data_IF_315049776521
#
_entry.id   IF_315049776521
#
_cell.length_a   1.000
_cell.length_b   1.000
_cell.length_c   1.000
_cell.angle_alpha   90.00
_cell.angle_beta   90.00
_cell.angle_gamma   90.00
#
_symmetry.space_group_name_H-M   'P 1'
#
loop_
_entity.id
_entity.type
_entity.pdbx_description
1 polymer ?
#
# COMPACT_ATOMS: atom_id res chain seq x y z
N UNK A 1 25.15 15.29 -8.39
CA UNK A 1 24.08 15.19 -8.25
C UNK A 1 23.23 13.93 -7.53
N UNK A 2 23.00 13.57 -6.42
CA UNK A 2 22.36 12.11 -5.57
C UNK A 2 20.58 12.20 -6.18
N UNK A 3 20.62 11.56 -8.01
CA UNK A 3 19.66 11.03 -7.81
C UNK A 3 18.66 9.50 -8.20
N UNK A 4 19.69 8.74 -7.06
CA UNK A 4 19.52 7.27 -6.85
C UNK A 4 18.25 6.30 -6.32
N UNK A 5 17.32 7.41 -5.84
CA UNK A 5 15.40 7.36 -5.33
C UNK A 5 16.15 6.70 -3.90
N UNK A 6 14.82 5.78 -3.65
CA UNK A 6 14.57 5.66 -2.15
C UNK A 6 14.74 4.05 -1.51
N UNK A 7 14.73 3.87 -1.04
CA UNK A 7 15.26 2.69 0.30
C UNK A 7 14.53 1.41 0.15
N UNK A 8 13.43 1.51 -0.27
CA UNK A 8 11.89 0.10 -0.08
C UNK A 8 12.94 -1.28 -0.71
N UNK A 9 13.44 -1.21 -1.10
CA UNK A 9 14.17 -3.01 -1.57
C UNK A 9 15.47 -3.11 -0.43
N UNK A 10 16.16 -1.68 0.25
CA UNK A 10 17.23 -2.31 0.77
C UNK A 10 16.51 -2.73 2.32
N UNK A 11 16.67 -3.76 2.76
CA UNK A 11 15.86 -5.23 3.57
C UNK A 11 16.35 -4.48 5.30
N UNK A 12 17.91 -4.72 4.98
CA UNK A 12 18.17 -3.99 6.35
C UNK A 12 17.92 -2.34 7.09
N UNK A 13 18.58 -1.84 5.59
CA UNK A 13 18.11 -0.52 6.15
C UNK A 13 16.94 0.41 6.35
N UNK A 14 15.92 -0.37 5.77
CA UNK A 14 14.78 0.11 6.07
C UNK A 14 14.14 -0.65 7.27
N UNK A 15 14.24 -2.04 7.30
CA UNK A 15 14.10 -2.79 8.97
C UNK A 15 14.37 -1.81 10.15
N UNK A 16 15.31 -1.00 10.06
CA UNK A 16 16.16 0.20 10.74
C UNK A 16 15.32 1.20 11.12
N UNK A 17 14.37 1.54 9.47
CA UNK A 17 13.43 2.43 9.93
C UNK A 17 11.89 2.43 10.41
N UNK A 18 11.14 1.20 10.28
CA UNK A 18 10.22 0.66 10.45
C UNK A 18 10.27 -0.96 10.75
N UNK A 19 10.16 -0.99 12.26
CA UNK A 19 10.19 -2.24 12.49
C UNK A 19 9.75 -3.31 11.60
N UNK A 20 7.77 -2.86 11.15
CA UNK A 20 7.37 -3.78 10.44
C UNK A 20 7.74 -3.66 9.37
N UNK A 21 8.46 -3.49 8.59
CA UNK A 21 9.48 -3.32 7.09
C UNK A 21 9.96 -4.60 7.41
N UNK A 22 9.79 -5.96 7.80
CA UNK A 22 10.55 -6.82 7.55
C UNK A 22 11.10 -7.96 6.55
N UNK A 23 11.85 -8.63 6.36
CA UNK A 23 12.76 -8.88 5.21
C UNK A 23 11.65 -9.78 4.43
N UNK A 24 10.65 -10.39 4.79
CA UNK A 24 9.35 -11.08 4.54
C UNK A 24 8.23 -10.33 3.29
N UNK A 25 8.15 -8.85 3.76
CA UNK A 25 7.26 -8.36 3.21
C UNK A 25 7.80 -7.42 2.28
N UNK A 26 6.99 -8.20 0.96
CA UNK A 26 7.90 -7.62 -0.48
C UNK A 26 7.31 -5.97 -0.92
N UNK A 27 8.44 -5.49 -1.26
CA UNK A 27 8.52 -4.18 -2.09
C UNK A 27 7.72 -4.04 -3.38
N UNK A 28 7.26 -3.14 -4.02
CA UNK A 28 6.77 -2.11 -5.56
C UNK A 28 7.99 -1.71 -6.48
N UNK A 29 9.29 -1.68 -5.32
CA UNK A 29 10.33 -1.12 -6.04
C UNK A 29 11.03 -1.85 -6.92
N UNK A 30 11.82 -1.33 -8.18
CA UNK A 30 12.79 -2.06 -8.45
C UNK A 30 14.37 -2.90 -7.29
N UNK A 31 15.24 -3.90 -7.66
CA UNK A 31 16.10 -4.36 -6.58
C UNK A 31 16.93 -3.04 -6.14
N UNK A 32 16.90 -1.96 -7.51
CA UNK A 32 18.14 -0.93 -7.68
C UNK A 32 17.62 0.21 -6.45
N UNK A 33 16.57 0.38 -5.85
CA UNK A 33 16.24 1.07 -4.81
C UNK A 33 16.41 0.99 -3.61
N UNK A 34 18.05 1.20 -2.62
CA UNK A 34 18.59 0.95 -2.00
C UNK A 34 19.69 1.95 -1.13
N UNK A 35 19.85 2.00 0.21
CA UNK A 35 20.07 3.21 0.71
C UNK A 35 21.92 3.65 0.44
N UNK A 36 21.98 3.02 -0.50
CA UNK A 36 23.65 3.25 -0.23
C UNK A 36 24.38 4.69 -0.35
N UNK A 37 23.59 5.40 -1.69
CA UNK A 37 23.86 6.67 -1.54
C UNK A 37 23.37 8.11 -0.92
N UNK A 38 22.25 7.39 0.18
CA UNK A 38 21.59 8.06 1.02
C UNK A 38 22.48 8.16 2.58
N UNK A 39 22.83 6.47 2.76
CA UNK A 39 24.06 6.54 3.72
C UNK A 39 25.36 7.01 3.53
N UNK A 40 25.97 7.01 2.19
CA UNK A 40 26.80 7.83 1.28
C UNK A 40 26.82 9.18 2.10
N UNK A 41 25.46 10.10 1.76
CA UNK A 41 25.99 11.15 2.41
C UNK A 41 25.36 11.55 3.36
N UNK A 42 24.92 10.77 4.78
CA UNK A 42 24.65 10.30 5.78
C UNK A 42 25.92 10.71 6.84
N UNK A 43 26.70 9.67 6.14
CA UNK A 43 28.34 10.12 6.53
C UNK A 43 29.24 11.25 6.55
N UNK A 44 29.02 12.25 5.36
CA UNK A 44 29.40 13.48 5.13
C UNK A 44 29.27 14.48 6.10
N UNK A 45 27.69 14.26 6.70
CA UNK A 45 27.14 15.22 7.46
C UNK A 45 25.93 15.98 7.17
N UNK A 46 25.35 14.91 6.29
CA UNK A 46 23.95 15.51 5.25
C UNK A 46 22.84 15.11 6.62
N UNK A 47 21.97 16.76 6.58
CA UNK A 47 20.84 16.33 7.85
C UNK A 47 20.12 15.30 7.21
N UNK A 48 19.72 14.25 7.78
CA UNK A 48 18.81 13.47 7.67
C UNK A 48 16.95 14.07 8.02
N UNK A 49 15.87 14.00 6.96
CA UNK A 49 14.68 14.59 7.16
C UNK A 49 13.73 13.01 7.34
N UNK A 50 12.76 12.84 7.99
CA UNK A 50 11.67 12.03 7.84
C UNK A 50 12.54 10.48 7.58
N UNK A 51 13.41 9.95 7.53
CA UNK A 51 14.17 9.06 7.44
C UNK A 51 13.17 7.93 7.40
N UNK A 52 12.59 7.48 8.77
CA UNK A 52 11.50 6.77 9.49
C UNK A 52 10.22 6.75 8.62
N UNK A 53 9.76 7.44 7.97
CA UNK A 53 8.71 7.74 6.97
C UNK A 53 8.50 6.95 5.56
N UNK A 54 7.91 5.61 5.72
CA UNK A 54 7.57 4.66 4.76
C UNK A 54 6.55 4.58 4.37
N UNK A 55 6.00 4.79 2.94
CA UNK A 55 4.92 4.53 2.35
C UNK A 55 4.37 3.22 2.09
N UNK A 56 3.11 2.23 2.47
CA UNK A 56 2.94 1.52 2.08
C UNK A 56 1.32 1.19 0.77
N UNK A 57 1.87 0.47 0.25
CA UNK A 57 0.37 0.07 -0.52
C UNK A 57 -0.29 -0.82 0.19
N UNK A 58 -1.65 0.06 0.48
CA UNK A 58 -2.42 -2.05 1.16
C UNK A 58 -3.37 -2.48 0.16
N UNK A 59 -3.20 -2.18 -1.37
CA UNK A 59 -3.74 -3.07 -2.18
C UNK A 59 -3.21 -4.25 -3.04
N UNK A 60 -2.00 -5.07 -2.38
CA UNK A 60 -1.28 -5.75 -2.55
C UNK A 60 -1.62 -7.26 -2.07
N UNK A 61 -0.96 -8.66 -3.25
CA UNK A 61 -1.12 -9.71 -2.73
C UNK A 61 0.49 -10.32 -1.62
N UNK A 62 0.37 -10.99 -0.65
CA UNK A 62 1.31 -11.36 -0.16
C UNK A 62 1.79 -12.71 -1.38
N UNK A 63 0.96 -13.29 -1.91
CA UNK A 63 1.32 -14.24 -2.84
C UNK A 63 2.03 -14.16 -4.42
N UNK A 64 2.02 -12.41 -4.72
CA UNK A 64 2.79 -12.38 -5.56
C UNK A 64 4.34 -11.43 -4.90
N UNK A 65 4.81 -11.29 -6.35
CA UNK A 65 6.50 -10.48 -6.00
C UNK A 65 6.29 -9.40 -6.76
N UNK A 66 7.06 -8.14 -6.28
CA UNK A 66 7.04 -7.08 -6.76
C UNK A 66 5.79 -6.50 -6.51
N UNK A 67 5.23 -5.50 -7.96
CA UNK A 67 4.19 -5.02 -7.91
C UNK A 67 2.74 -5.67 -7.84
N UNK A 68 2.82 -7.26 -8.43
CA UNK A 68 1.99 -7.76 -8.47
C UNK A 68 1.23 -7.16 -9.83
N UNK A 69 -0.36 -8.12 -10.19
CA UNK A 69 -1.26 -8.26 -11.01
C UNK A 69 -2.31 -7.81 -9.99
N UNK A 70 -2.72 -8.12 -8.87
CA UNK A 70 -3.93 -8.14 -8.15
C UNK A 70 -4.25 -6.76 -7.90
N UNK A 71 -3.85 -5.58 -8.05
CA UNK A 71 -4.06 -4.29 -7.51
C UNK A 71 -5.33 -3.39 -7.66
N UNK A 72 -5.61 -3.95 -9.04
CA UNK A 72 -7.01 -3.38 -9.84
C UNK A 72 -7.89 -4.29 -9.29
N UNK A 73 -7.55 -5.02 -9.09
CA UNK A 73 -8.82 -6.04 -8.32
C UNK A 73 -9.14 -5.85 -6.68
N UNK A 74 -8.24 -5.74 -5.65
CA UNK A 74 -7.98 -4.81 -4.11
C UNK A 74 -8.47 -3.42 -4.60
N UNK A 75 -8.10 -2.64 -4.97
CA UNK A 75 -8.46 -0.81 -5.16
C UNK A 75 -10.02 -0.69 -5.81
N UNK A 76 -10.19 -1.66 -6.99
CA UNK A 76 -11.44 -0.59 -7.92
C UNK A 76 -12.11 -1.90 -7.68
N UNK A 77 -12.51 -3.07 -7.30
CA UNK A 77 -13.69 -3.61 -7.16
C UNK A 77 -13.56 -4.22 -5.37
N UNK A 78 -12.80 -4.55 -5.00
CA UNK A 78 -13.07 -5.74 -3.22
C UNK A 78 -13.05 -4.12 -2.26
N UNK A 79 -11.96 -3.47 -2.68
CA UNK A 79 -12.01 -2.14 -1.72
C UNK A 79 -13.33 -0.93 -2.04
N UNK A 80 -13.12 -1.22 -3.02
CA UNK A 80 -14.63 0.08 -3.35
C UNK A 80 -16.18 -0.77 -3.53
N UNK A 81 -16.04 -1.63 -4.00
CA UNK A 81 -17.87 -2.42 -4.33
C UNK A 81 -18.14 -3.22 -2.96
N UNK A 82 -16.95 -3.77 -2.64
CA UNK A 82 -16.58 -4.98 -1.67
C UNK A 82 -16.72 -5.13 0.18
N UNK A 83 -15.57 -5.77 0.47
CA UNK A 83 -15.02 -5.47 1.86
C UNK A 83 -13.53 -6.16 2.33
N UNK A 84 -12.85 -5.83 3.30
CA UNK A 84 -11.26 -6.42 3.82
C UNK A 84 -12.35 -7.09 5.22
N UNK A 85 -11.59 -8.03 5.38
CA UNK A 85 -11.88 -9.42 6.55
C UNK A 85 -10.53 -9.62 7.27
N UNK A 86 -10.86 -10.01 8.36
CA UNK A 86 -9.87 -10.47 9.27
C UNK A 86 -10.24 -12.05 9.10
N UNK A 87 -9.19 -12.86 8.54
CA UNK A 87 -9.79 -14.29 8.54
C UNK A 87 -9.95 -15.05 9.82
N UNK A 88 -9.28 -14.47 11.04
CA UNK A 88 -9.45 -15.01 12.35
C UNK A 88 -10.77 -14.44 12.59
N UNK A 89 -11.47 -13.74 12.67
CA UNK A 89 -12.59 -13.50 12.57
C UNK A 89 -14.18 -13.44 12.41
N UNK A 90 -13.65 -13.22 10.48
CA UNK A 90 -14.20 -13.45 9.58
C UNK A 90 -14.88 -11.81 9.34
N UNK A 91 -14.71 -10.83 10.27
CA UNK A 91 -15.05 -9.37 10.54
C UNK A 91 -14.59 -8.41 10.00
N UNK A 92 -15.00 -7.10 9.33
CA UNK A 92 -14.41 -6.15 8.97
C UNK A 92 -13.48 -5.37 9.74
N UNK A 93 -12.75 -4.80 9.99
CA UNK A 93 -11.47 -4.06 10.36
C UNK A 93 -11.00 -2.78 10.28
N UNK A 94 -11.51 -2.18 8.73
CA UNK A 94 -11.11 -0.95 9.15
C UNK A 94 -11.76 -0.28 7.78
N UNK A 95 -11.82 0.67 7.18
CA UNK A 95 -12.40 1.52 6.31
C UNK A 95 -11.40 1.09 4.83
N UNK A 96 -12.06 0.40 4.05
CA UNK A 96 -11.52 0.02 3.18
C UNK A 96 -11.27 0.72 1.85
N UNK A 97 -11.83 2.30 1.93
CA UNK A 97 -11.45 3.33 0.86
C UNK A 97 -11.16 4.39 1.78
N UNK A 98 -10.75 4.55 3.10
CA UNK A 98 -9.67 5.17 3.71
C UNK A 98 -8.71 5.23 2.78
N UNK A 99 -7.65 6.52 3.79
CA UNK A 99 -6.41 6.49 3.29
C UNK A 99 -5.39 5.37 3.20
N UNK A 100 -4.09 5.34 2.53
CA UNK A 100 -3.66 3.92 2.25
C UNK A 100 -2.46 3.96 3.81
N UNK A 101 -2.03 4.98 4.47
CA UNK A 101 -1.84 4.76 5.77
C UNK A 101 -2.93 4.29 6.67
N UNK A 102 -4.20 4.50 6.79
CA UNK A 102 -4.99 4.37 7.79
C UNK A 102 -5.41 2.88 7.33
N UNK A 103 -5.17 2.09 5.87
CA UNK A 103 -5.50 1.00 5.81
C UNK A 103 -4.32 0.02 6.08
N UNK A 104 -3.02 0.14 5.59
CA UNK A 104 -1.88 -0.31 5.84
C UNK A 104 -1.59 -0.87 7.72
N UNK A 105 -1.78 0.73 7.77
CA UNK A 105 -1.86 0.17 9.45
C UNK A 105 -2.70 -0.57 9.87
N UNK A 106 -3.93 -0.41 9.96
CA UNK A 106 -4.82 -1.30 10.13
C UNK A 106 -5.04 -3.25 9.93
N UNK A 107 -4.14 -3.19 8.25
CA UNK A 107 -3.86 -4.43 8.04
C UNK A 107 -2.40 -5.26 9.52
N UNK A 108 -1.27 -4.70 9.09
CA UNK A 108 -0.59 -4.38 10.20
C UNK A 108 -1.12 -5.25 11.85
N UNK A 109 -1.75 -5.06 12.14
CA UNK A 109 -2.82 -5.17 13.16
C UNK A 109 -3.09 -6.44 13.49
N UNK A 110 -3.56 -6.59 11.94
CA UNK A 110 -4.56 -8.33 12.37
C UNK A 110 -3.52 -8.91 11.13
N UNK A 111 -2.45 -8.66 10.42
CA UNK A 111 -1.43 -9.95 10.07
C UNK A 111 -0.60 -10.72 11.09
N UNK A 112 -0.92 -11.92 11.03
CA UNK A 112 0.13 -12.59 11.45
C UNK A 112 0.93 -13.55 10.43
N UNK A 113 2.15 -13.14 9.97
CA UNK A 113 3.10 -13.84 9.00
C UNK A 113 3.36 -15.01 9.26
N UNK A 114 3.73 -15.50 11.02
CA UNK A 114 4.20 -16.25 11.28
C UNK A 114 2.89 -17.36 10.80
N UNK A 115 1.68 -17.03 10.81
CA UNK A 115 0.88 -18.56 11.00
C UNK A 115 0.23 -18.00 9.55
N UNK A 116 1.13 -17.93 8.67
CA UNK A 116 0.50 -17.37 6.96
C UNK A 116 -0.89 -16.96 7.01
N UNK A 117 -1.26 -16.01 8.17
CA UNK A 117 -2.64 -15.12 8.15
C UNK A 117 -2.58 -13.72 7.75
N UNK A 118 -3.37 -13.83 6.54
CA UNK A 118 -3.36 -12.67 5.86
C UNK A 118 -4.65 -11.85 5.92
N UNK A 119 -5.21 -10.54 5.78
CA UNK A 119 -6.83 -10.07 5.30
C UNK A 119 -6.86 -10.82 4.15
N UNK A 120 -8.51 -10.80 4.20
CA UNK A 120 -9.35 -11.02 2.91
C UNK A 120 -9.75 -10.42 2.29
N UNK A 121 -9.73 -9.82 0.87
CA UNK A 121 -10.34 -9.06 0.31
C UNK A 121 -11.15 -9.62 -0.75
N UNK A 122 -12.58 -8.91 -0.83
CA UNK A 122 -13.83 -10.24 -1.18
C UNK A 122 -14.40 -9.00 -2.14
N UNK A 123 -14.91 -9.59 -3.31
CA UNK A 123 -16.39 -9.07 -3.61
C UNK A 123 -16.98 -9.75 -4.39
N UNK A 124 -18.22 -9.10 -5.09
CA UNK A 124 -19.22 -10.53 -5.33
C UNK A 124 -18.61 -10.46 -6.82
N UNK A 125 -20.20 -11.00 -7.85
CA UNK A 125 -19.77 -11.06 -9.44
C UNK A 125 -19.90 -9.96 -9.97
N UNK A 126 -21.14 -8.66 -9.25
CA UNK A 126 -21.18 -7.24 -9.89
C UNK A 126 -19.93 -6.66 -9.41
N UNK A 127 -19.40 -6.43 -8.43
CA UNK A 127 -18.69 -5.60 -8.25
C UNK A 127 -17.00 -5.87 -9.02
N UNK A 128 -16.87 -7.37 -9.38
CA UNK A 128 -15.90 -8.27 -10.37
C UNK A 128 -16.24 -7.56 -11.45
N UNK A 129 -17.17 -8.12 -12.28
CA UNK A 129 -17.87 -7.16 -13.54
C UNK A 129 -17.41 -5.76 -13.78
N UNK A 130 -17.21 -4.77 -12.58
CA UNK A 130 -16.93 -3.49 -13.04
C UNK A 130 -15.04 -3.67 -13.41
N UNK A 131 -14.60 -4.55 -12.96
CA UNK A 131 -13.01 -4.57 -13.61
C UNK A 131 -12.85 -4.59 -15.20
N UNK A 132 -11.63 -4.15 -15.82
CA UNK A 132 -11.66 -4.86 -17.23
C UNK A 132 -11.08 -6.14 -16.91
N UNK A 133 -11.96 -7.11 -17.98
CA UNK A 133 -11.81 -8.43 -17.88
C UNK A 133 -10.22 -9.07 -17.84
N UNK A 134 -8.65 -8.43 -18.05
CA UNK A 134 -7.61 -8.97 -17.72
C UNK A 134 -7.36 -8.73 -16.32
N UNK A 135 -7.48 -7.70 -15.68
CA UNK A 135 -8.00 -7.72 -14.45
C UNK A 135 -8.26 -8.22 -13.43
N UNK A 136 -9.22 -9.03 -13.77
CA UNK A 136 -10.08 -10.58 -13.12
C UNK A 136 -9.32 -11.57 -13.72
N UNK A 137 -8.97 -11.99 -15.05
CA UNK A 137 -8.86 -13.37 -15.53
C UNK A 137 -7.37 -13.87 -15.14
N UNK A 138 -6.70 -12.42 -15.33
CA UNK A 138 -4.45 -12.96 -14.63
C UNK A 138 -4.42 -13.48 -13.79
N UNK A 139 -4.82 -12.76 -12.67
CA UNK A 139 -5.19 -13.12 -11.93
C UNK A 139 -5.47 -14.67 -11.05
N UNK A 140 -6.44 -14.70 -11.12
CA UNK A 140 -7.11 -15.96 -11.53
C UNK A 140 -6.83 -17.20 -11.95
N UNK A 141 -5.80 -17.03 -13.48
CA UNK A 141 -5.02 -18.02 -13.86
C UNK A 141 -3.93 -18.69 -13.10
N UNK A 142 -3.66 -17.19 -12.34
CA UNK A 142 -2.60 -16.90 -11.38
C UNK A 142 -2.37 -18.00 -10.46
N UNK A 143 -3.95 -17.84 -10.15
CA UNK A 143 -4.10 -18.67 -8.64
C UNK A 143 -4.26 -17.51 -7.18
N UNK A 144 -4.00 -16.34 -7.56
CA UNK A 144 -3.98 -15.62 -6.79
C UNK A 144 -5.65 -15.20 -6.25
N UNK A 145 -6.45 -15.17 -7.52
CA UNK A 145 -7.83 -14.71 -6.68
C UNK A 145 -8.52 -15.54 -7.16
N UNK A 146 -9.17 -16.40 -6.02
CA UNK A 146 -9.86 -17.26 -5.97
C UNK A 146 -11.70 -17.50 -6.39
N UNK A 147 -12.33 -18.06 -6.83
CA UNK A 147 -13.61 -18.24 -6.95
C UNK A 147 -14.32 -18.99 -6.56
N UNK A 148 -15.38 -18.85 -5.84
CA UNK A 148 -16.57 -19.66 -4.84
C UNK A 148 -17.93 -19.32 -4.96
N UNK A 149 -18.62 -20.30 -5.42
CA UNK A 149 -20.09 -20.18 -5.74
C UNK A 149 -20.55 -19.54 -3.93
N UNK A 150 -20.34 -19.86 -3.10
CA UNK A 150 -21.22 -19.65 -1.67
C UNK A 150 -20.48 -18.34 -0.72
N UNK A 151 -20.22 -18.30 0.12
CA UNK A 151 -19.55 -17.30 1.36
C UNK A 151 -19.12 -18.61 2.20
N UNK A 152 -19.93 -19.39 2.57
CA UNK A 152 -19.39 -20.57 3.36
C UNK A 152 -18.46 -21.05 2.74
N UNK A 153 -18.62 -21.53 1.62
CA UNK A 153 -16.90 -22.15 0.70
C UNK A 153 -15.74 -21.08 0.82
N UNK A 154 -16.14 -20.09 0.60
CA UNK A 154 -14.58 -18.68 0.82
C UNK A 154 -14.49 -18.72 2.53
N UNK A 155 -15.43 -18.73 3.55
CA UNK A 155 -14.93 -18.62 4.89
C UNK A 155 -14.00 -19.82 4.97
N UNK A 156 -14.66 -21.41 4.49
CA UNK A 156 -13.84 -22.50 4.91
C UNK A 156 -12.56 -22.40 4.32
N UNK A 157 -12.05 -22.11 3.02
CA UNK A 157 -11.48 -22.01 2.69
C UNK A 157 -10.49 -21.05 2.85
N UNK A 158 -10.51 -20.04 3.62
CA UNK A 158 -9.50 -19.36 4.52
C UNK A 158 -9.47 -19.06 5.66
N UNK A 159 -10.27 -20.47 6.49
CA UNK A 159 -10.40 -20.98 7.87
C UNK A 159 -10.87 -19.88 8.43
N UNK A 160 -12.10 -19.44 8.31
CA UNK A 160 -12.87 -18.16 8.83
C UNK A 160 -13.98 -19.42 10.07
N UNK A 161 -13.96 -18.49 10.96
CA UNK A 161 -15.07 -18.48 12.61
C UNK A 161 -16.29 -19.06 11.08
N UNK A 162 -16.85 -20.46 11.33
CA UNK A 162 -18.25 -20.63 10.56
C UNK A 162 -19.54 -19.68 11.12
N UNK A 163 -20.08 -18.51 9.42
CA UNK A 163 -20.84 -18.04 9.67
C UNK A 163 -21.01 -16.40 10.36
N UNK A 164 -19.48 -16.54 10.40
CA UNK A 164 -19.27 -14.89 11.20
C UNK A 164 -18.84 -13.81 9.46
N UNK A 165 -18.52 -14.70 8.79
CA UNK A 165 -18.62 -14.23 7.16
C UNK A 165 -19.72 -13.27 6.74
N UNK A 166 -20.86 -14.34 6.66
CA UNK A 166 -22.22 -14.34 6.06
C UNK A 166 -22.95 -13.14 7.20
N UNK A 167 -23.21 -13.36 8.26
CA UNK A 167 -22.92 -11.82 9.59
C UNK A 167 -22.36 -10.99 8.85
N UNK A 168 -21.07 -10.95 8.42
CA UNK A 168 -20.42 -9.76 8.46
C UNK A 168 -20.89 -9.14 6.83
N UNK A 169 -20.94 -10.14 5.91
CA UNK A 169 -21.72 -9.65 4.12
C UNK A 169 -22.60 -8.77 4.93
N UNK A 170 -23.80 -10.02 5.76
CA UNK A 170 -25.33 -9.02 5.71
C UNK A 170 -25.22 -7.78 5.97
N UNK A 171 -24.93 -7.49 7.40
CA UNK A 171 -24.32 -6.36 8.11
C UNK A 171 -23.63 -5.11 6.92
N UNK A 172 -22.72 -5.54 6.03
CA UNK A 172 -22.70 -4.27 4.99
C UNK A 172 -23.35 -4.36 4.21
N UNK A 173 -24.49 -5.91 3.87
CA UNK A 173 -25.51 -5.25 2.29
C UNK A 173 -26.62 -4.16 3.31
N UNK A 174 -26.77 -4.32 4.29
CA UNK A 174 -27.72 -3.20 5.25
C UNK A 174 -27.13 -1.75 5.38
N UNK A 175 -25.46 -1.72 5.28
CA UNK A 175 -25.11 0.06 5.02
C UNK A 175 -25.14 0.33 4.01
N UNK A 176 -25.19 -0.72 2.91
CA UNK A 176 -25.36 -0.14 1.37
C UNK A 176 -26.39 0.27 1.31
N UNK A 177 -27.62 -0.51 1.98
CA UNK A 177 -29.11 -0.12 1.43
C UNK A 177 -29.57 1.04 2.62
N UNK A 178 -28.75 1.55 3.49
CA UNK A 178 -28.82 2.32 4.43
C UNK A 178 -28.17 3.91 4.20
N UNK A 179 -27.57 3.55 3.23
CA UNK A 179 -26.03 4.60 2.64
C UNK A 179 -25.35 4.66 3.57
N UNK A 180 -25.40 4.39 4.75
CA UNK A 180 -23.84 4.74 5.72
C UNK A 180 -23.15 3.67 6.38
N UNK A 181 -22.40 3.86 6.23
CA UNK A 181 -21.57 2.28 7.22
C UNK A 181 -21.09 2.95 8.75
N UNK A 182 -22.36 2.15 9.85
CA UNK A 182 -21.96 2.83 11.14
C UNK A 182 -20.78 2.00 12.05
N UNK A 183 -19.89 1.25 11.55
CA UNK A 183 -19.17 0.32 11.89
C UNK A 183 -17.64 0.84 11.03
N UNK A 184 -17.55 1.91 10.31
CA UNK A 184 -16.32 2.21 10.00
C UNK A 184 -16.14 3.66 8.94
N UNK A 185 -17.10 4.21 9.04
CA UNK A 185 -17.64 4.98 8.13
C UNK A 185 -17.11 5.32 6.04
N UNK A 186 -17.25 4.09 6.19
CA UNK A 186 -16.64 3.93 4.73
C UNK A 186 -18.33 4.54 3.85
N UNK A 187 -17.22 5.57 2.99
CA UNK A 187 -18.50 6.41 1.96
C UNK A 187 -19.23 5.38 1.18
N UNK A 188 -20.08 4.78 1.60
CA UNK A 188 -21.34 4.37 0.71
C UNK A 188 -21.50 4.69 -0.33
N UNK A 189 -21.85 5.97 -0.51
CA UNK A 189 -22.36 6.38 -1.89
C UNK A 189 -21.53 6.39 -2.98
N UNK A 190 -20.06 6.02 -2.60
CA UNK A 190 -18.97 5.29 -3.95
C UNK A 190 -19.27 3.77 -4.48
N UNK A 191 -20.07 3.27 -3.33
CA UNK A 191 -20.48 1.86 -3.80
C UNK A 191 -21.19 1.35 -4.94
N UNK A 192 -21.77 3.09 -5.43
CA UNK A 192 -23.28 2.60 -6.45
C UNK A 192 -24.28 1.55 -5.83
N UNK A 193 -24.36 1.68 -4.70
CA UNK A 193 -25.56 0.58 -4.67
C UNK A 193 -25.20 -0.74 -4.50
N UNK A 194 -23.97 -1.28 -4.91
CA UNK A 194 -23.74 -2.53 -5.09
C UNK A 194 -23.41 -3.15 -4.02
N UNK A 195 -23.57 -4.37 -3.41
CA UNK A 195 -23.78 -5.02 -2.46
C UNK A 195 -23.24 -6.54 -2.61
N UNK A 196 -22.64 -6.97 -1.61
CA UNK A 196 -21.65 -8.41 -1.49
C UNK A 196 -23.02 -9.48 -1.64
N UNK A 197 -23.86 -10.06 -2.73
CA UNK A 197 -24.99 -11.20 -2.78
C UNK A 197 -25.19 -11.82 -4.01
N UNK A 198 -24.42 -11.27 -5.36
CA UNK A 198 -24.43 -12.03 -6.47
C UNK A 198 -23.66 -13.09 -6.26
N UNK A 199 -23.22 -14.01 -6.39
CA UNK A 199 -22.29 -15.31 -6.75
C UNK A 199 -21.49 -15.18 -8.48
N UNK A 200 -20.69 -15.79 -8.45
CA UNK A 200 -19.71 -16.50 -7.92
C UNK A 200 -19.05 -14.74 -6.95
N UNK A 201 -18.69 -15.27 -5.85
CA UNK A 201 -17.46 -14.49 -4.98
C UNK A 201 -16.12 -14.62 -5.31
N UNK A 202 -15.37 -13.92 -5.05
CA UNK A 202 -14.23 -13.85 -5.60
C UNK A 202 -13.78 -13.09 -4.81
N UNK A 203 -12.25 -13.52 -4.29
CA UNK A 203 -11.53 -13.05 -3.28
C UNK A 203 -9.73 -13.27 -3.32
N UNK A 204 -8.81 -12.16 -2.65
CA UNK A 204 -7.21 -12.60 -2.48
C UNK A 204 -7.20 -12.71 -1.25
N UNK A 205 -6.17 -12.75 -1.40
CA UNK A 205 -4.95 -12.27 0.29
C UNK A 205 -4.51 -11.22 0.25
N UNK A 206 -4.89 -9.99 1.28
CA UNK A 206 -4.53 -8.67 1.53
C UNK A 206 -3.00 -9.02 2.00
N UNK A 207 -2.21 -7.72 1.62
CA UNK A 207 -1.08 -7.04 2.03
C UNK A 207 -0.29 -5.91 1.96
N UNK A 208 0.43 -4.90 3.30
CA UNK A 208 0.59 -3.95 2.20
C UNK A 208 1.95 -4.37 1.73
N UNK A 209 2.27 -3.45 0.80
CA UNK A 209 4.06 -3.69 0.49
C UNK A 209 4.54 -2.40 0.26
N UNK A 210 5.98 -2.27 0.47
CA UNK A 210 6.35 -1.19 0.70
C UNK A 210 6.73 -0.61 -0.85
N UNK A 211 6.21 0.57 -1.03
CA UNK A 211 6.51 1.82 -1.87
C UNK A 211 7.02 2.63 -2.14
N UNK A 212 7.45 3.87 -1.52
CA UNK A 212 7.79 4.55 -1.32
C UNK A 212 8.50 5.81 -0.22
N UNK A 213 10.07 5.82 0.06
CA UNK A 213 10.44 6.20 1.34
C UNK A 213 10.80 7.94 1.14
N UNK A 214 9.34 8.51 1.80
CA UNK A 214 9.12 9.91 2.04
C UNK A 214 10.37 10.91 2.48
N UNK A 215 11.26 9.92 3.37
CA UNK A 215 12.44 10.67 3.62
C UNK A 215 13.41 10.37 2.89
N UNK A 216 14.60 11.38 3.55
CA UNK A 216 16.31 11.26 2.76
C UNK A 216 16.88 12.52 3.05
N UNK A 217 17.60 13.04 2.77
CA UNK A 217 18.60 14.54 2.67
C UNK A 217 17.77 15.30 2.69
N UNK A 218 18.06 16.14 3.75
CA UNK A 218 17.38 17.87 3.66
C UNK A 218 17.99 18.26 1.99
N UNK A 219 16.87 19.21 1.26
CA UNK A 219 17.64 20.22 0.62
C UNK A 219 17.14 21.66 0.62
N UNK A 220 17.50 22.71 0.33
CA UNK A 220 17.14 23.92 -0.16
C UNK A 220 16.28 23.92 -1.57
N UNK A 221 15.70 25.44 -1.66
CA UNK A 221 15.16 25.33 -2.96
C UNK A 221 15.69 25.30 -4.10
N UNK A 222 17.07 25.09 -3.99
CA UNK A 222 18.48 25.12 -5.49
C UNK A 222 18.72 24.40 -4.79
N UNK A 223 18.16 22.47 -4.71
CA UNK A 223 18.35 21.55 -5.00
C UNK A 223 19.72 21.14 -3.65
N UNK A 224 20.36 22.05 -3.38
CA UNK A 224 21.68 22.10 -2.30
C UNK A 224 21.62 20.63 -1.01
N UNK A 225 22.13 20.41 -0.73
CA UNK A 225 22.02 19.08 0.35
C UNK A 225 22.04 20.27 1.80
N UNK A 226 22.03 20.37 2.53
CA UNK A 226 22.08 20.87 3.78
C UNK A 226 22.47 19.81 4.90
N UNK A 227 23.82 19.99 5.73
CA UNK A 227 24.47 19.55 6.46
C UNK A 227 23.55 19.93 8.06
N UNK A 228 24.39 19.25 8.99
CA UNK A 228 23.50 19.43 10.75
C UNK A 228 23.17 20.97 10.83
N UNK A 229 24.10 21.94 10.39
CA UNK A 229 23.87 22.93 10.52
C UNK A 229 22.98 24.17 10.24
N UNK A 230 22.28 23.29 9.10
CA UNK A 230 21.06 23.54 7.95
C UNK A 230 22.15 24.67 6.73
N UNK A 231 23.65 24.37 7.07
CA UNK A 231 24.15 25.21 5.45
C UNK A 231 24.51 24.10 4.52
N UNK A 232 25.02 25.16 3.44
CA UNK A 232 25.08 23.42 2.45
C UNK A 232 26.58 23.12 2.08
N UNK A 233 26.09 22.21 2.27
CA UNK A 233 27.38 21.51 1.67
C UNK A 233 27.67 21.63 0.64
N UNK A 234 29.28 22.02 0.25
CA UNK A 234 29.59 22.16 -1.17
C UNK A 234 29.97 21.31 -2.21
N UNK A 235 29.54 21.81 -3.60
CA UNK A 235 29.45 20.40 -4.18
C UNK A 235 27.82 19.72 -4.62
N UNK A 236 27.41 19.50 -3.37
CA UNK A 236 26.30 18.27 -3.33
C UNK A 236 24.97 18.86 -3.33
N UNK A 237 24.00 18.08 -4.73
CA UNK A 237 23.14 18.40 -4.91
C UNK A 237 22.31 17.06 -4.98
N UNK A 238 20.94 17.29 -4.70
CA UNK A 238 20.44 16.12 -4.47
C UNK A 238 18.95 16.29 -4.99
N UNK A 239 18.43 15.21 -5.71
CA UNK A 239 16.70 15.07 -6.33
C UNK A 239 16.17 13.70 -6.31
N UNK A 240 14.62 13.95 -6.27
CA UNK A 240 13.94 12.84 -6.17
C UNK A 240 13.75 11.90 -4.42
N UNK A 241 13.46 10.98 -4.78
CA UNK A 241 12.91 10.54 -3.49
C UNK A 241 14.62 9.63 -2.41
N UNK A 242 15.57 10.37 -2.96
CA UNK A 242 16.69 10.35 -2.03
C UNK A 242 16.74 11.44 -1.24
N UNK A 243 15.89 12.69 -1.62
CA UNK A 243 15.96 13.60 -0.45
C UNK A 243 14.61 13.58 0.37
N UNK A 244 14.17 14.62 1.85
CA UNK A 244 13.17 14.18 2.67
C UNK A 244 12.67 15.56 2.73
N UNK A 245 11.50 15.73 3.21
CA UNK A 245 10.84 16.94 3.40
C UNK A 245 9.49 17.27 2.27
N UNK A 246 9.77 17.11 0.90
CA UNK A 246 8.72 17.50 -0.17
C UNK A 246 7.44 16.56 0.40
N UNK A 247 7.58 15.21 0.54
CA UNK A 247 6.28 14.86 0.83
C UNK A 247 5.31 14.69 2.26
N UNK A 248 6.30 15.24 3.02
CA UNK A 248 5.77 14.94 4.72
C UNK A 248 5.33 13.58 4.47
N UNK A 249 4.38 12.89 5.44
CA UNK A 249 4.00 11.87 5.65
C UNK A 249 3.53 10.98 5.40
N UNK A 250 2.74 11.09 3.76
CA UNK A 250 2.20 10.46 3.16
C UNK A 250 2.63 11.10 1.51
N UNK A 251 3.01 10.39 0.23
CA UNK A 251 3.29 11.01 -0.64
C UNK A 251 2.32 10.73 -1.81
N UNK A 252 1.61 11.82 -1.96
CA UNK A 252 0.25 11.87 -2.84
C UNK A 252 0.50 11.06 -3.80
N UNK A 253 -0.56 10.90 -4.47
CA UNK A 253 0.03 10.39 -6.10
C UNK A 253 -0.14 10.86 -7.04
N UNK A 254 1.19 10.59 -7.90
CA UNK A 254 1.40 10.81 -9.08
C UNK A 254 2.52 12.10 -8.80
N UNK A 255 2.64 12.56 -7.39
CA UNK A 255 3.38 13.87 -7.00
C UNK A 255 5.18 13.55 -7.17
N UNK A 256 5.61 12.35 -7.11
CA UNK A 256 6.55 12.07 -7.20
C UNK A 256 7.41 12.57 -8.10
N UNK A 257 7.19 11.79 -9.64
CA UNK A 257 7.32 11.92 -10.64
C UNK A 257 7.52 13.88 -10.88
N UNK A 258 6.97 14.94 -10.45
CA UNK A 258 7.17 16.04 -10.75
C UNK A 258 8.25 16.54 -9.65
N UNK A 259 8.38 15.77 -8.31
CA UNK A 259 9.47 15.86 -7.58
C UNK A 259 11.09 15.88 -8.39
N UNK A 260 11.20 14.94 -8.77
CA UNK A 260 11.92 14.32 -9.22
C UNK A 260 12.49 14.90 -10.55
N UNK A 261 11.37 15.14 -11.84
CA UNK A 261 11.71 16.20 -12.84
C UNK A 261 12.44 17.93 -12.24
N UNK A 262 11.20 18.49 -11.77
CA UNK A 262 11.51 19.73 -11.10
C UNK A 262 12.71 20.03 -10.28
N UNK A 263 13.26 18.93 -8.84
CA UNK A 263 14.26 18.93 -8.34
C UNK A 263 15.26 18.67 -9.05
N UNK A 264 15.16 17.95 -9.72
CA UNK A 264 15.91 16.91 -11.25
C UNK A 264 17.06 18.64 -11.69
N UNK A 265 15.16 19.13 -12.24
CA UNK A 265 16.44 20.49 -13.69
C UNK A 265 16.62 21.42 -12.32
N UNK A 266 16.13 21.56 -11.23
CA UNK A 266 16.89 22.89 -10.23
C UNK A 266 18.19 22.43 -9.99
N UNK A 267 18.32 21.21 -9.61
CA UNK A 267 19.84 20.54 -9.56
C UNK A 267 20.61 20.76 -10.75
N UNK A 268 20.32 20.94 -11.72
CA UNK A 268 21.00 20.50 -12.85
C UNK A 268 21.09 22.28 -13.77
N UNK A 269 20.39 23.22 -13.09
CA UNK A 269 20.58 24.81 -13.21
C UNK A 269 21.46 25.23 -12.41
N UNK A 270 22.04 24.71 -11.08
CA UNK A 270 22.43 25.19 -9.92
C UNK A 270 24.19 24.25 -9.62
N UNK A 271 24.62 23.42 -10.59
CA UNK A 271 26.07 22.76 -10.73
C UNK A 271 26.55 23.64 -11.07
#
# INVERSE_FOLDING_TARGET
>A
VLASGGFCSDKFFRKLQDPRAVPEFDTTNHPGATAGALISALKIGALPVQIGWIQYIPYKCPDEKGNGITSKFASQAAFRYGISVDPKTGKRYMNELADRKIRADAMFRIIDAKNDSYPINLCDSVAAAKLVESDLANPMKNGVIMKFDTLADLAKYYKMPVGELEKTVERYNEFVKKGKDEDFDKPIKLTDGITISQAPFYAMRGAPKLHHTMGGVKINTKAQVLNIDDEPIKGLYAAGEVTGGTHGASRLGSCAILDCLTFGMIAGENI
#
